data_IF_783313398990
#
_entry.id   IF_783313398990
#
_cell.length_a   1.000
_cell.length_b   1.000
_cell.length_c   1.000
_cell.angle_alpha   90.00
_cell.angle_beta   90.00
_cell.angle_gamma   90.00
#
_symmetry.space_group_name_H-M   'P 1'
#
loop_
_entity.id
_entity.type
_entity.pdbx_description
1 polymer ?
#
# COMPACT_ATOMS: atom_id res chain seq x y z
N UNK A 1 -24.24 -8.02 -0.58
CA UNK A 1 -24.47 -6.75 -0.91
C UNK A 1 -24.15 -6.70 -3.03
N UNK A 2 -25.38 -6.87 -3.25
CA UNK A 2 -25.26 -6.66 -4.57
C UNK A 2 -24.88 -5.39 -5.22
N UNK A 3 -23.56 -5.62 -6.04
CA UNK A 3 -22.91 -4.17 -6.25
C UNK A 3 -23.34 -3.66 -7.77
N UNK A 4 -24.40 -2.54 -7.73
CA UNK A 4 -24.84 -1.85 -8.63
C UNK A 4 -23.90 -1.86 -9.97
N UNK A 5 -24.16 -2.09 -11.02
CA UNK A 5 -23.21 -1.96 -12.15
C UNK A 5 -22.44 -0.24 -11.96
N UNK A 6 -23.04 0.61 -11.86
CA UNK A 6 -22.45 1.65 -11.94
C UNK A 6 -21.31 2.19 -11.10
N UNK A 7 -21.87 1.93 -9.77
CA UNK A 7 -20.64 1.64 -8.96
C UNK A 7 -19.38 1.06 -9.34
N UNK A 8 -19.51 -0.42 -9.25
CA UNK A 8 -18.57 -1.31 -10.20
C UNK A 8 -17.45 -0.36 -11.52
N UNK A 9 -18.35 0.11 -12.25
CA UNK A 9 -17.79 1.43 -13.06
C UNK A 9 -16.75 2.28 -12.85
N UNK A 10 -17.33 3.05 -11.31
CA UNK A 10 -16.81 3.92 -11.49
C UNK A 10 -15.39 3.87 -10.45
N UNK A 11 -15.41 2.29 -9.79
CA UNK A 11 -14.44 2.13 -9.24
C UNK A 11 -13.29 1.73 -10.06
N UNK A 12 -13.72 0.84 -11.31
CA UNK A 12 -12.88 0.85 -12.44
C UNK A 12 -12.42 1.94 -12.72
N UNK A 13 -12.94 3.16 -13.25
CA UNK A 13 -12.56 4.10 -13.23
C UNK A 13 -11.03 4.94 -12.79
N UNK A 14 -11.58 4.73 -11.22
CA UNK A 14 -10.56 5.65 -10.28
C UNK A 14 -9.25 4.04 -10.25
N UNK A 15 -9.48 2.99 -10.60
CA UNK A 15 -8.46 2.20 -10.60
C UNK A 15 -7.40 2.47 -11.87
N UNK A 16 -8.16 2.48 -12.76
CA UNK A 16 -7.23 2.77 -14.07
C UNK A 16 -6.19 3.96 -13.89
N UNK A 17 -6.40 4.87 -13.03
CA UNK A 17 -5.43 6.31 -13.16
C UNK A 17 -4.42 5.87 -11.84
N UNK A 18 -4.39 4.53 -11.47
CA UNK A 18 -3.77 4.06 -10.85
C UNK A 18 -2.47 2.58 -10.83
N UNK A 19 -1.75 2.91 -10.51
CA UNK A 19 -0.70 1.75 -10.41
C UNK A 19 -0.19 0.46 -9.53
N UNK A 20 -0.69 -0.44 -9.68
CA UNK A 20 -0.60 -1.49 -8.31
C UNK A 20 1.00 -1.86 -8.46
N UNK A 21 1.52 -1.87 -7.20
CA UNK A 21 2.80 -2.54 -6.67
C UNK A 21 2.95 -3.63 -6.37
N UNK A 22 2.98 -4.82 -6.73
CA UNK A 22 2.72 -5.80 -5.79
C UNK A 22 4.20 -6.66 -5.62
N UNK A 23 4.56 -7.18 -4.55
CA UNK A 23 5.55 -7.71 -3.53
C UNK A 23 5.45 -8.93 -3.08
N UNK A 24 5.86 -9.87 -3.71
CA UNK A 24 6.00 -10.91 -2.98
C UNK A 24 6.91 -11.23 -1.47
N UNK A 25 6.83 -11.58 -0.18
CA UNK A 25 7.17 -11.72 0.43
C UNK A 25 7.20 -12.99 1.23
N UNK A 26 8.12 -13.83 1.94
CA UNK A 26 7.81 -14.72 2.97
C UNK A 26 6.83 -14.00 3.95
N UNK A 27 6.01 -15.29 4.43
CA UNK A 27 5.00 -15.08 5.63
C UNK A 27 5.27 -14.26 6.57
N UNK A 28 7.13 -15.10 7.42
CA UNK A 28 7.57 -13.86 8.52
C UNK A 28 8.12 -12.72 8.26
N UNK A 29 8.53 -12.37 6.95
CA UNK A 29 9.09 -11.21 6.59
C UNK A 29 7.74 -10.03 6.66
N UNK A 30 6.44 -10.74 6.00
CA UNK A 30 4.83 -9.70 6.24
C UNK A 30 4.89 -9.64 7.73
N UNK A 31 4.85 -10.68 8.74
CA UNK A 31 4.22 -10.36 9.62
C UNK A 31 5.21 -9.35 10.62
N UNK A 32 6.27 -9.38 10.56
CA UNK A 32 7.75 -8.55 11.13
C UNK A 32 7.13 -7.46 10.17
N UNK A 33 6.98 -6.98 9.08
CA UNK A 33 6.41 -5.98 8.37
C UNK A 33 5.15 -5.23 9.22
N UNK A 34 4.19 -6.06 9.18
CA UNK A 34 2.42 -5.47 10.05
C UNK A 34 2.82 -4.78 11.08
N UNK A 35 4.19 -5.87 12.28
CA UNK A 35 4.19 -5.49 13.58
C UNK A 35 4.98 -4.10 14.01
N UNK A 36 5.52 -4.09 12.69
CA UNK A 36 6.70 -2.99 12.72
C UNK A 36 5.89 -1.23 12.86
N UNK A 37 4.79 -1.70 11.35
CA UNK A 37 4.01 -0.46 11.05
C UNK A 37 2.61 -0.34 12.03
N UNK A 38 2.53 -1.44 13.08
CA UNK A 38 1.41 -1.36 13.55
C UNK A 38 2.08 -0.60 15.07
N UNK A 39 3.41 -0.69 15.56
CA UNK A 39 4.29 0.14 16.65
C UNK A 39 4.42 1.25 16.04
N UNK A 40 4.84 1.61 14.90
CA UNK A 40 4.89 2.83 14.70
C UNK A 40 3.16 3.68 14.19
N UNK A 41 2.22 3.15 15.09
CA UNK A 41 1.26 4.08 14.88
C UNK A 41 0.56 3.89 13.65
N UNK A 42 1.04 3.20 12.15
CA UNK A 42 0.40 3.22 10.94
C UNK A 42 -1.08 2.69 11.10
N UNK A 43 -1.90 3.58 10.01
CA UNK A 43 -3.21 2.69 10.10
C UNK A 43 -3.60 2.01 8.97
N UNK A 44 -2.35 1.54 8.31
CA UNK A 44 -2.35 0.56 7.39
C UNK A 44 -0.86 0.63 6.58
N UNK A 45 -1.23 -0.76 6.02
CA UNK A 45 0.75 -1.22 5.41
C UNK A 45 0.95 -0.95 4.40
N UNK A 46 0.19 -0.05 3.26
CA UNK A 46 0.32 0.90 2.14
C UNK A 46 1.31 2.03 3.11
N UNK A 47 0.59 3.00 3.47
CA UNK A 47 1.60 4.16 4.16
C UNK A 47 2.73 3.71 4.45
N UNK A 48 2.95 2.79 4.92
CA UNK A 48 4.20 2.62 6.07
C UNK A 48 5.22 2.34 4.64
N UNK A 49 4.51 1.57 3.88
CA UNK A 49 5.50 1.32 3.02
C UNK A 49 6.17 2.87 1.67
N UNK A 50 4.99 3.58 1.12
CA UNK A 50 5.20 4.53 1.03
C UNK A 50 6.21 5.46 1.36
N UNK A 51 5.86 5.69 3.23
CA UNK A 51 6.63 6.73 3.43
C UNK A 51 8.12 5.88 3.72
N UNK A 52 8.42 4.51 3.42
CA UNK A 52 9.48 3.89 3.45
C UNK A 52 10.40 4.28 2.10
N UNK A 53 9.92 4.21 1.50
CA UNK A 53 10.45 4.37 0.01
C UNK A 53 10.79 5.91 -0.73
N UNK A 54 9.54 7.19 0.11
CA UNK A 54 10.00 8.01 0.08
C UNK A 54 11.43 8.42 0.48
N UNK A 55 11.46 8.06 2.18
CA UNK A 55 12.48 7.99 2.93
C UNK A 55 13.73 7.53 2.33
N UNK A 56 13.83 6.80 1.30
CA UNK A 56 15.07 6.35 0.40
C UNK A 56 15.07 7.33 -0.60
N UNK A 57 13.98 7.66 -1.34
CA UNK A 57 14.14 8.67 -2.47
C UNK A 57 14.96 9.85 -1.63
N UNK A 58 14.82 10.57 -0.38
CA UNK A 58 15.04 11.47 0.07
C UNK A 58 16.74 11.56 0.25
N UNK A 59 17.48 10.25 0.95
CA UNK A 59 18.59 9.95 1.33
C UNK A 59 19.08 9.50 0.29
N UNK A 60 18.75 9.11 -0.82
CA UNK A 60 19.73 9.17 -2.43
C UNK A 60 19.96 10.44 -2.53
N UNK A 61 19.25 11.23 -2.91
CA UNK A 61 19.05 12.75 -3.46
C UNK A 61 19.97 13.42 -2.45
N UNK A 62 20.73 13.42 -1.75
CA UNK A 62 21.90 14.17 -0.63
C UNK A 62 23.19 13.38 -0.78
#
# INVERSE_FOLDING_TARGET
MAYTEKQKEYTMKYLEKLKEIRFRVKPEDYERYEAAAKNAGYPSMRQFYIDAIEEKIKKSRN
#
